data_IF_407024997216
#
_entry.id   IF_407024997216
#
_cell.length_a   1.000
_cell.length_b   1.000
_cell.length_c   1.000
_cell.angle_alpha   90.00
_cell.angle_beta   90.00
_cell.angle_gamma   90.00
#
_symmetry.space_group_name_H-M   'P 1'
#
loop_
_entity.id
_entity.type
_entity.pdbx_description
1 polymer ?
#
# COMPACT_ATOMS: atom_id res chain seq x y z
N UNK A 1 5.28 -16.77 -5.30
CA UNK A 1 5.48 -15.83 -3.89
C UNK A 1 5.91 -14.36 -3.76
N UNK A 2 5.42 -13.38 -3.35
CA UNK A 2 5.45 -12.01 -3.37
C UNK A 2 6.86 -11.89 -2.22
N UNK A 3 7.66 -11.16 -2.60
CA UNK A 3 8.94 -11.05 -1.59
C UNK A 3 9.91 -9.82 -2.33
N UNK A 4 10.54 -9.49 -2.13
CA UNK A 4 11.59 -8.78 -1.81
C UNK A 4 12.55 -9.17 -3.54
N UNK A 5 12.97 -8.49 -4.36
CA UNK A 5 13.68 -8.83 -5.47
C UNK A 5 15.06 -8.01 -5.90
N UNK A 6 14.94 -7.03 -4.82
CA UNK A 6 16.12 -6.10 -4.91
C UNK A 6 17.35 -6.99 -4.07
N UNK A 7 18.69 -7.15 -5.51
CA UNK A 7 20.05 -7.10 -4.53
C UNK A 7 20.60 -5.97 -3.79
N UNK A 8 20.84 -5.74 -3.15
CA UNK A 8 21.71 -5.04 -2.10
C UNK A 8 22.06 -3.68 -2.26
N UNK A 9 22.56 -3.77 -3.63
CA UNK A 9 23.48 -2.19 -4.61
C UNK A 9 21.69 -1.89 -4.90
N UNK A 10 20.83 -2.78 -5.38
CA UNK A 10 19.73 -1.99 -6.20
C UNK A 10 18.50 -1.53 -4.43
N UNK A 11 18.76 -1.97 -3.78
CA UNK A 11 17.85 -2.02 -1.98
C UNK A 11 18.73 -0.73 -2.08
N UNK A 12 20.10 -0.27 -2.18
CA UNK A 12 20.60 1.20 -1.67
C UNK A 12 19.44 2.12 -2.77
N UNK A 13 20.01 2.04 -3.79
CA UNK A 13 19.15 2.97 -4.88
C UNK A 13 17.45 3.08 -4.44
N UNK A 14 16.91 2.21 -4.48
CA UNK A 14 15.67 2.56 -3.93
C UNK A 14 15.25 3.16 -2.19
N UNK A 15 16.26 2.87 -1.27
CA UNK A 15 16.01 3.39 0.00
C UNK A 15 16.48 4.93 -0.10
N UNK A 16 17.22 5.52 -0.91
CA UNK A 16 17.44 6.88 -1.87
C UNK A 16 16.33 7.21 -2.17
N UNK A 17 15.32 6.91 -3.61
CA UNK A 17 14.61 6.95 -4.09
C UNK A 17 13.29 7.49 -3.02
N UNK A 18 13.19 6.50 -1.90
CA UNK A 18 12.01 6.44 -0.81
C UNK A 18 12.45 7.98 0.08
N UNK A 19 13.70 7.67 0.28
CA UNK A 19 14.21 8.92 0.89
C UNK A 19 13.58 10.28 0.64
N UNK A 20 13.88 10.37 -0.81
CA UNK A 20 13.60 11.84 -1.63
C UNK A 20 12.48 12.48 -1.49
N UNK A 21 12.43 13.73 -2.25
CA UNK A 21 10.85 14.66 -2.28
C UNK A 21 9.72 13.84 -2.70
N UNK A 22 10.12 13.20 -3.72
CA UNK A 22 8.66 12.42 -4.32
C UNK A 22 8.79 10.89 -3.79
N UNK A 23 9.74 10.61 -2.13
CA UNK A 23 9.24 9.56 -1.45
C UNK A 23 8.28 8.97 -1.08
N UNK A 24 6.86 9.86 -0.21
CA UNK A 24 6.02 9.94 -0.01
C UNK A 24 4.78 9.17 -1.57
N UNK A 25 4.67 9.12 -2.94
CA UNK A 25 4.44 8.98 -4.03
C UNK A 25 4.83 7.11 -4.09
N UNK A 26 6.76 7.14 -4.13
CA UNK A 26 6.93 5.82 -3.86
C UNK A 26 6.93 4.52 -3.00
N UNK A 27 6.49 5.06 -2.00
CA UNK A 27 5.97 4.67 -0.32
C UNK A 27 4.38 3.79 -0.58
N UNK A 28 3.77 4.46 -1.36
CA UNK A 28 1.97 4.00 -1.68
C UNK A 28 1.25 3.93 -0.82
N UNK A 29 1.44 4.89 0.26
CA UNK A 29 1.19 5.04 1.60
C UNK A 29 2.00 4.76 2.73
N UNK A 30 2.39 3.57 2.63
CA UNK A 30 3.28 2.83 3.91
C UNK A 30 4.01 3.71 4.71
N UNK A 31 4.95 3.58 5.33
CA UNK A 31 6.21 4.45 6.24
C UNK A 31 7.00 3.20 6.43
N UNK A 32 6.60 1.84 6.52
CA UNK A 32 7.55 1.10 7.21
C UNK A 32 8.64 0.56 6.14
N UNK A 33 9.54 -0.39 6.72
CA UNK A 33 10.48 -1.11 6.10
C UNK A 33 9.80 -1.53 4.52
N UNK A 34 9.99 -1.49 3.72
CA UNK A 34 9.74 -1.64 2.37
C UNK A 34 11.21 -2.49 1.33
N UNK A 35 10.78 -3.22 0.45
CA UNK A 35 11.85 -4.02 -0.91
C UNK A 35 10.46 -3.13 -2.24
N UNK A 36 11.00 -4.03 -3.05
CA UNK A 36 10.47 -3.87 -4.47
C UNK A 36 10.59 -5.70 -5.16
N UNK A 37 8.88 -5.71 -5.24
CA UNK A 37 8.49 -7.13 -5.77
C UNK A 37 8.42 -7.15 -7.54
N UNK A 38 7.93 -7.95 -7.72
CA UNK A 38 7.84 -8.92 -9.58
C UNK A 38 6.60 -7.74 -9.41
N UNK A 39 6.68 -6.36 -9.61
CA UNK A 39 5.04 -5.62 -10.00
C UNK A 39 5.34 -4.02 -8.79
N UNK A 40 5.66 -4.20 -8.26
CA UNK A 40 5.64 -3.00 -7.15
C UNK A 40 6.33 -3.17 -5.80
N UNK A 41 6.12 -1.95 -4.33
CA UNK A 41 5.80 -1.94 -3.74
C UNK A 41 5.79 -3.01 -2.80
N UNK A 42 7.11 -3.67 -2.09
CA UNK A 42 6.60 -4.83 -0.77
C UNK A 42 6.72 -4.68 0.48
N UNK A 43 6.29 -4.54 1.39
CA UNK A 43 6.26 -4.54 3.01
C UNK A 43 6.98 -5.54 3.71
N UNK A 44 7.99 -5.28 4.03
CA UNK A 44 8.77 -6.36 4.49
C UNK A 44 8.72 -6.75 6.06
N UNK A 45 7.68 -5.86 6.77
CA UNK A 45 7.13 -6.35 8.33
C UNK A 45 5.80 -5.87 8.25
N UNK A 46 5.37 -6.58 9.30
CA UNK A 46 3.36 -6.18 9.79
C UNK A 46 3.67 -5.38 9.99
N UNK A 47 2.13 -4.80 9.91
CA UNK A 47 1.51 -3.13 10.29
C UNK A 47 0.09 -4.03 11.09
N UNK A 48 0.18 -3.59 12.20
CA UNK A 48 -0.93 -4.36 13.41
C UNK A 48 -1.92 -3.35 12.62
N UNK A 49 -3.12 -4.44 12.22
CA UNK A 49 -4.27 -4.15 12.42
C UNK A 49 -4.06 -4.20 10.29
N UNK A 50 -3.59 -4.10 10.08
CA UNK A 50 -3.42 -3.28 8.95
C UNK A 50 -2.76 -4.22 7.53
N UNK A 51 -1.71 -4.08 6.65
CA UNK A 51 -1.07 -4.68 5.82
C UNK A 51 -0.11 -5.70 6.40
N UNK A 52 -0.21 -6.95 6.06
CA UNK A 52 0.97 -8.01 6.49
C UNK A 52 2.31 -7.66 6.20
N UNK A 53 3.31 -8.71 6.61
CA UNK A 53 4.37 -9.07 5.80
C UNK A 53 4.03 -9.80 4.48
N UNK A 54 4.77 -8.88 3.64
CA UNK A 54 4.83 -9.51 2.06
C UNK A 54 3.78 -8.93 1.35
N UNK A 55 3.17 -8.00 1.86
CA UNK A 55 1.90 -7.02 1.30
C UNK A 55 2.55 -6.63 -0.11
N UNK A 56 2.18 -6.88 -1.54
CA UNK A 56 2.27 -6.18 -2.47
C UNK A 56 1.06 -4.98 -2.80
N UNK A 57 2.10 -3.57 -2.92
CA UNK A 57 0.69 -2.73 -3.34
C UNK A 57 1.77 -1.93 -4.50
N UNK A 58 0.72 -1.18 -5.31
CA UNK A 58 0.89 0.00 -6.28
C UNK A 58 -0.27 0.84 -6.52
N UNK A 59 0.37 1.80 -7.52
CA UNK A 59 -1.41 2.71 -7.93
C UNK A 59 -0.94 3.30 -9.13
N UNK A 60 -1.83 3.99 -9.62
CA UNK A 60 -1.88 4.52 -10.97
C UNK A 60 -2.79 5.94 -11.20
N UNK A 61 -1.45 6.97 -11.54
CA UNK A 61 -1.89 8.71 -11.25
C UNK A 61 -1.92 8.81 -9.45
N UNK A 62 -2.18 10.14 -9.48
CA UNK A 62 -2.51 10.42 -7.94
C UNK A 62 -4.04 10.15 -7.52
N UNK A 63 -4.65 9.09 -8.35
CA UNK A 63 -6.04 9.11 -8.03
C UNK A 63 -6.22 7.52 -7.50
N UNK A 64 -5.62 6.46 -8.21
CA UNK A 64 -5.63 4.85 -8.07
C UNK A 64 -4.53 4.75 -7.23
N UNK A 65 -5.02 3.14 -5.88
CA UNK A 65 -4.04 2.73 -5.01
C UNK A 65 -4.97 1.08 -5.28
N UNK A 66 -3.88 -0.07 -5.25
CA UNK A 66 -4.29 -1.19 -4.80
C UNK A 66 -3.10 -1.83 -4.12
N UNK A 67 -3.59 -2.51 -3.64
CA UNK A 67 -3.36 -4.05 -2.70
C UNK A 67 -3.89 -5.26 -2.87
N UNK A 68 -2.21 -6.28 -2.59
CA UNK A 68 -2.64 -7.69 -2.36
C UNK A 68 -2.05 -8.29 -1.17
N UNK A 69 -2.82 -8.56 -0.09
CA UNK A 69 -2.19 -8.87 1.17
C UNK A 69 -3.04 -10.18 1.31
N UNK A 70 -1.44 -11.33 1.00
CA UNK A 70 -1.95 -12.40 1.28
C UNK A 70 -2.02 -13.27 3.13
N UNK A 71 -1.68 -12.63 4.06
CA UNK A 71 -1.12 -12.92 4.55
C UNK A 71 -2.26 -13.02 5.62
N UNK A 72 -2.85 -11.46 5.12
CA UNK A 72 -4.52 -11.45 6.04
C UNK A 72 -5.62 -11.89 5.00
N UNK A 73 -5.64 -12.46 3.93
CA UNK A 73 -6.59 -13.23 2.86
C UNK A 73 -7.35 -11.99 2.17
N UNK A 74 -6.67 -10.63 2.34
CA UNK A 74 -7.33 -9.61 1.60
C UNK A 74 -6.44 -9.00 0.70
N UNK A 75 -7.74 -8.12 -0.51
CA UNK A 75 -6.61 -7.57 -2.01
C UNK A 75 -7.99 -6.60 -1.86
N UNK A 76 -7.85 -5.52 -2.55
CA UNK A 76 -8.32 -4.30 -2.66
C UNK A 76 -7.98 -3.20 -3.82
N UNK A 77 -8.88 -2.41 -4.52
CA UNK A 77 -8.61 -1.05 -5.03
C UNK A 77 -9.22 -0.32 -4.91
N UNK A 78 -8.87 1.13 -4.75
CA UNK A 78 -9.73 2.09 -4.83
C UNK A 78 -9.26 3.67 -5.89
N UNK A 79 -10.20 3.89 -6.57
CA UNK A 79 -10.06 4.55 -7.77
C UNK A 79 -11.16 5.80 -7.61
N UNK A 80 -10.68 6.72 -6.97
CA UNK A 80 -10.56 7.84 -6.99
C UNK A 80 -11.33 9.11 -8.22
N UNK A 81 -12.14 9.23 -8.19
CA UNK A 81 -13.38 9.75 -9.72
C UNK A 81 -13.02 11.22 -8.96
N UNK A 82 -11.65 12.06 -9.51
CA UNK A 82 -11.80 13.27 -8.79
C UNK A 82 -12.35 14.47 -10.02
N UNK A 83 -12.80 15.66 -9.31
CA UNK A 83 -12.89 16.51 -10.75
C UNK A 83 -11.37 17.61 -10.95
N UNK A 84 -11.46 18.36 -12.15
CA UNK A 84 -10.30 19.03 -12.61
C UNK A 84 -10.91 20.34 -12.34
N UNK A 85 -9.68 21.10 -11.67
CA UNK A 85 -8.32 20.78 -11.58
C UNK A 85 -8.49 19.27 -10.17
N UNK A 86 -7.48 18.61 -9.82
CA UNK A 86 -7.51 17.99 -9.24
C UNK A 86 -7.14 18.16 -7.72
N UNK A 87 -7.67 18.32 -6.55
CA UNK A 87 -7.42 18.18 -5.54
C UNK A 87 -6.42 16.92 -5.12
N UNK A 88 -5.14 17.35 -4.97
CA UNK A 88 -4.18 16.36 -4.65
C UNK A 88 -3.97 15.99 -3.04
N UNK A 89 -4.03 17.14 -2.23
CA UNK A 89 -4.25 16.37 -1.02
C UNK A 89 -5.34 15.65 -0.50
N UNK A 90 -6.76 15.88 -0.85
CA UNK A 90 -7.96 15.47 -0.61
C UNK A 90 -7.96 14.07 -1.46
N UNK A 91 -7.65 13.73 -2.62
CA UNK A 91 -7.83 12.50 -2.93
C UNK A 91 -6.50 11.15 -2.47
N UNK A 92 -5.48 12.20 -2.08
CA UNK A 92 -4.48 11.44 -1.26
C UNK A 92 -4.77 10.86 0.00
N UNK A 93 -5.67 11.51 0.62
CA UNK A 93 -6.63 11.33 2.17
C UNK A 93 -7.50 9.97 1.65
N UNK A 94 -8.01 10.23 0.73
CA UNK A 94 -8.93 9.13 0.39
C UNK A 94 -8.57 8.20 -0.09
N UNK A 95 -7.80 7.80 -0.72
CA UNK A 95 -6.44 6.38 -0.86
C UNK A 95 -6.50 6.29 0.67
N UNK A 96 -6.16 6.89 1.22
CA UNK A 96 -5.40 6.12 2.81
C UNK A 96 -6.75 6.27 3.34
N UNK A 97 -7.88 6.63 3.87
CA UNK A 97 -8.90 6.30 4.37
C UNK A 97 -9.55 4.97 3.68
N UNK A 98 -9.60 4.89 2.46
CA UNK A 98 -9.56 3.27 1.96
C UNK A 98 -8.99 2.39 2.42
N UNK A 99 -7.70 2.42 2.11
CA UNK A 99 -6.53 1.44 2.47
C UNK A 99 -6.86 0.73 4.27
N UNK A 100 -7.20 1.73 5.29
CA UNK A 100 -7.34 1.28 6.56
C UNK A 100 -8.68 1.36 6.59
N UNK A 101 -9.97 1.70 6.31
CA UNK A 101 -11.08 1.37 6.77
C UNK A 101 -11.71 0.00 6.07
N UNK A 102 -10.96 -0.60 4.80
CA UNK A 102 -11.25 -1.94 4.58
C UNK A 102 -11.22 -2.63 5.08
N UNK A 103 -10.11 -2.76 6.08
CA UNK A 103 -9.10 -3.56 6.84
C UNK A 103 -10.27 -3.70 8.17
N UNK A 104 -10.54 -2.76 8.69
CA UNK A 104 -11.74 -2.24 9.91
C UNK A 104 -13.01 -3.42 9.52
N UNK A 105 -13.38 -2.76 8.05
CA UNK A 105 -14.72 -3.37 7.79
C UNK A 105 -14.54 -5.00 7.88
N UNK A 106 -13.07 -5.36 7.22
CA UNK A 106 -12.75 -6.80 7.23
C UNK A 106 -13.00 -7.40 8.20
N UNK A 107 -12.07 -7.03 9.68
CA UNK A 107 -12.19 -7.85 10.67
C UNK A 107 -13.60 -7.60 11.04
N UNK A 108 -14.54 -6.31 11.11
CA UNK A 108 -15.78 -6.65 11.73
C UNK A 108 -16.44 -7.56 11.23
N UNK A 109 -16.37 -7.75 9.52
CA UNK A 109 -17.39 -9.38 8.89
C UNK A 109 -16.54 -10.35 9.20
N UNK A 110 -15.65 -10.42 10.00
CA UNK A 110 -14.77 -11.81 10.18
C UNK A 110 -15.42 -12.13 12.37
N UNK A 111 -15.58 -11.43 13.00
CA UNK A 111 -15.91 -11.46 13.92
C UNK A 111 -17.71 -12.43 13.71
N UNK A 112 -18.68 -11.27 12.86
CA UNK A 112 -19.65 -11.75 12.90
C UNK A 112 -19.71 -13.03 12.12
N UNK A 113 -18.74 -13.64 11.47
CA UNK A 113 -19.15 -14.78 10.98
C UNK A 113 -18.31 -16.07 11.67
N UNK A 114 -17.99 -15.77 13.27
CA UNK A 114 -17.16 -16.42 13.79
C UNK A 114 -18.62 -16.85 15.29
N UNK A 115 -19.61 -16.08 15.29
CA UNK A 115 -20.33 -16.25 16.00
C UNK A 115 -21.60 -16.50 15.57
#
# INVERSE_FOLDING_TARGET
MVQDRLTPEEAAGHQVALAGPIGPFFRVGTEKKAGYGLSGHVNLEDEDGWYGDHTLSWGGGMTLAWFADRKNDLAGVVAVQATIPTDVPAVTELKQVFRKDIYRKYAAWREKRSS
#
